data_IF_826300967522
#
_entry.id   IF_826300967522
#
_cell.length_a   1.000
_cell.length_b   1.000
_cell.length_c   1.000
_cell.angle_alpha   90.00
_cell.angle_beta   90.00
_cell.angle_gamma   90.00
#
_symmetry.space_group_name_H-M   'P 1'
#
loop_
_entity.id
_entity.type
_entity.pdbx_description
1 polymer ?
#
# COMPACT_ATOMS: atom_id res chain seq x y z
N UNK A 1 -2.04 -32.46 -3.43
CA UNK A 1 -1.59 -31.54 -2.13
C UNK A 1 -2.25 -30.20 -2.26
N UNK A 2 -3.29 -30.73 -1.41
CA UNK A 2 -4.62 -29.40 -1.22
C UNK A 2 -3.88 -28.98 0.19
N UNK A 3 -2.87 -27.98 0.15
CA UNK A 3 -2.53 -27.04 1.16
C UNK A 3 -3.81 -26.34 1.75
N UNK A 4 -3.71 -25.94 3.44
CA UNK A 4 -4.54 -25.35 4.03
C UNK A 4 -4.60 -24.39 3.59
N UNK A 5 -6.02 -23.61 2.90
CA UNK A 5 -6.08 -22.63 2.50
C UNK A 5 -7.23 -21.37 3.46
N UNK A 6 -7.46 -22.33 4.41
CA UNK A 6 -8.62 -22.33 5.58
C UNK A 6 -8.01 -21.12 6.38
N UNK A 7 -6.52 -20.96 6.27
CA UNK A 7 -6.47 -19.24 7.14
C UNK A 7 -6.55 -18.24 6.59
N UNK A 8 -6.65 -18.21 5.28
CA UNK A 8 -6.49 -16.84 4.61
C UNK A 8 -7.45 -16.47 4.25
N UNK A 9 -9.11 -16.97 4.09
CA UNK A 9 -10.37 -16.27 4.51
C UNK A 9 -10.50 -15.39 5.87
N UNK A 10 -9.95 -15.46 6.77
CA UNK A 10 -9.77 -14.53 7.86
C UNK A 10 -9.47 -12.87 7.96
N UNK A 11 -8.61 -12.96 6.73
CA UNK A 11 -8.32 -11.50 6.20
C UNK A 11 -8.74 -10.71 5.53
N UNK A 12 -10.28 -11.41 5.27
CA UNK A 12 -10.96 -10.52 4.31
C UNK A 12 -11.91 -9.75 4.76
N UNK A 13 -12.25 -9.47 6.08
CA UNK A 13 -12.88 -8.30 6.52
C UNK A 13 -12.38 -7.72 7.19
N UNK A 14 -12.24 -6.45 6.54
CA UNK A 14 -11.63 -4.95 7.15
C UNK A 14 -12.93 -4.49 8.13
N UNK A 15 -14.00 -5.24 8.43
CA UNK A 15 -14.83 -5.13 9.59
C UNK A 15 -14.09 -4.93 10.93
N UNK A 16 -14.23 -3.41 11.40
CA UNK A 16 -14.03 -3.61 12.81
C UNK A 16 -14.75 -4.10 13.77
N UNK A 17 -14.65 -4.99 14.11
CA UNK A 17 -15.31 -6.50 14.76
C UNK A 17 -14.48 -6.12 16.70
N UNK A 18 -15.53 -5.44 17.35
CA UNK A 18 -15.06 -5.03 18.78
C UNK A 18 -14.83 -6.63 19.17
N UNK A 19 -14.25 -6.89 19.15
CA UNK A 19 -13.62 -8.41 19.96
C UNK A 19 -14.18 -8.32 21.70
N UNK A 20 -15.34 -9.38 22.25
CA UNK A 20 -16.18 -9.17 23.08
C UNK A 20 -15.23 -10.48 23.86
N UNK A 21 -14.53 -10.54 24.68
CA UNK A 21 -13.98 -11.59 25.33
C UNK A 21 -14.26 -12.67 25.74
N UNK A 22 -14.30 -14.16 25.52
CA UNK A 22 -14.97 -15.21 26.08
C UNK A 22 -14.05 -16.05 26.05
N UNK A 23 -12.79 -16.43 26.92
CA UNK A 23 -12.27 -17.11 27.46
C UNK A 23 -12.31 -17.95 29.05
N UNK A 24 -13.19 -18.29 29.19
CA UNK A 24 -13.45 -18.85 30.13
C UNK A 24 -12.24 -20.50 29.87
N UNK A 25 -11.94 -21.31 30.98
CA UNK A 25 -11.75 -21.74 32.51
C UNK A 25 -10.43 -21.87 33.53
N UNK A 26 -10.06 -21.66 34.26
CA UNK A 26 -9.23 -22.23 35.07
C UNK A 26 -9.75 -21.69 36.58
N UNK A 27 -10.26 -22.74 37.29
CA UNK A 27 -10.69 -22.84 38.63
C UNK A 27 -9.51 -23.38 39.63
N UNK A 28 -9.39 -22.18 40.26
CA UNK A 28 -8.29 -21.69 41.25
C UNK A 28 -9.22 -21.19 42.83
N UNK A 29 -9.14 -22.24 43.77
CA UNK A 29 -10.18 -21.74 44.92
C UNK A 29 -9.18 -21.31 45.77
N UNK A 30 -9.58 -20.64 47.06
CA UNK A 30 -9.09 -19.86 48.43
C UNK A 30 -8.95 -18.23 48.07
N UNK A 31 -9.15 -17.35 48.71
CA UNK A 31 -9.69 -17.27 49.87
C UNK A 31 -10.30 -15.86 50.27
N UNK A 32 -11.33 -15.75 51.04
CA UNK A 32 -12.31 -14.52 51.43
C UNK A 32 -11.69 -13.93 52.88
N UNK A 33 -11.77 -12.04 51.45
CA UNK A 33 -11.19 -11.26 52.81
C UNK A 33 -12.71 -10.30 52.60
N UNK A 34 -13.13 -10.01 53.23
CA UNK A 34 -14.44 -8.74 53.66
C UNK A 34 -13.32 -7.57 53.61
N UNK A 35 -13.75 -6.46 53.57
CA UNK A 35 -14.08 -4.92 53.87
C UNK A 35 -14.05 -3.97 52.79
N UNK A 36 -14.89 -2.89 52.20
CA UNK A 36 -15.46 -2.17 53.22
C UNK A 36 -15.84 -1.21 52.55
N UNK A 37 -16.84 -0.29 52.15
CA UNK A 37 -17.66 0.43 51.68
C UNK A 37 -16.89 2.08 51.79
N UNK A 38 -16.65 2.70 51.10
CA UNK A 38 -16.35 4.18 50.95
C UNK A 38 -16.77 4.76 49.74
N UNK A 39 -17.72 5.60 50.32
CA UNK A 39 -18.10 7.01 50.84
C UNK A 39 -18.02 7.49 49.50
N UNK A 40 -19.50 8.32 48.82
CA UNK A 40 -19.94 9.15 47.97
C UNK A 40 -19.49 10.29 48.54
N UNK A 41 -19.00 11.01 47.46
CA UNK A 41 -19.21 12.51 47.67
C UNK A 41 -19.33 13.45 46.55
N UNK A 42 -20.63 14.35 46.44
CA UNK A 42 -21.06 14.72 44.99
C UNK A 42 -20.38 16.37 44.87
N UNK A 43 -20.63 16.82 43.31
CA UNK A 43 -20.81 18.12 43.02
C UNK A 43 -19.54 19.06 43.26
N UNK A 44 -19.00 19.43 41.61
CA UNK A 44 -19.16 20.86 41.35
C UNK A 44 -19.35 21.00 39.79
N UNK A 45 -19.95 22.05 39.84
CA UNK A 45 -20.83 22.63 38.62
C UNK A 45 -20.03 23.98 37.99
N UNK A 46 -19.94 24.19 36.91
CA UNK A 46 -20.28 25.67 35.98
C UNK A 46 -18.65 25.84 34.93
N UNK A 47 -18.58 26.55 34.22
CA UNK A 47 -19.60 27.24 33.19
C UNK A 47 -19.44 27.33 31.98
N UNK A 48 -20.90 27.75 31.67
CA UNK A 48 -20.90 28.27 30.07
C UNK A 48 -19.84 29.17 29.79
N UNK A 49 -19.30 29.42 28.43
CA UNK A 49 -18.64 30.54 27.67
C UNK A 49 -19.09 29.94 26.05
N UNK A 50 -20.24 31.49 26.50
CA UNK A 50 -20.61 31.96 24.69
C UNK A 50 -19.88 32.66 24.11
N UNK A 51 -19.61 33.33 23.09
CA UNK A 51 -18.97 34.56 22.42
C UNK A 51 -18.31 34.01 21.50
N UNK A 52 -18.42 34.93 19.94
CA UNK A 52 -18.98 35.40 19.13
C UNK A 52 -18.65 35.34 17.92
N UNK A 53 -19.00 35.34 17.08
CA UNK A 53 -19.25 36.42 15.87
C UNK A 53 -17.56 37.22 15.30
N UNK A 54 -17.72 37.05 13.62
CA UNK A 54 -16.95 37.90 12.68
C UNK A 54 -17.21 36.83 11.44
N UNK A 55 -18.05 37.32 10.70
CA UNK A 55 -17.78 38.56 9.78
C UNK A 55 -16.41 38.17 9.30
N UNK A 56 -16.24 37.99 8.21
CA UNK A 56 -15.11 38.98 7.17
C UNK A 56 -14.95 38.93 5.51
N UNK A 57 -15.26 39.84 4.92
CA UNK A 57 -14.58 40.00 3.16
C UNK A 57 -14.60 38.62 2.51
N UNK A 58 -16.08 38.33 1.83
CA UNK A 58 -15.73 39.22 0.15
C UNK A 58 -14.43 39.71 -0.46
N UNK A 59 -14.07 39.00 -1.91
CA UNK A 59 -13.16 39.57 -2.34
C UNK A 59 -13.65 38.92 -3.86
N UNK A 60 -14.07 39.92 -4.54
CA UNK A 60 -14.41 39.81 -6.27
C UNK A 60 -12.71 39.26 -6.83
N UNK A 61 -12.96 38.76 -7.64
CA UNK A 61 -11.83 38.39 -8.83
C UNK A 61 -12.89 37.83 -10.60
N UNK A 62 -13.06 39.11 -10.91
CA UNK A 62 -12.14 39.45 -12.09
C UNK A 62 -11.87 38.45 -12.88
N UNK A 63 -13.20 38.19 -14.21
CA UNK A 63 -13.28 37.63 -15.61
C UNK A 63 -12.01 38.45 -16.21
N UNK A 64 -11.31 37.34 -16.85
CA UNK A 64 -10.22 37.85 -18.30
C UNK A 64 -10.08 36.62 -19.08
N UNK A 65 -10.93 35.87 -20.22
CA UNK A 65 -11.07 36.72 -21.15
C UNK A 65 -9.86 36.13 -22.15
N UNK A 66 -10.22 35.02 -22.76
CA UNK A 66 -9.76 35.08 -24.48
C UNK A 66 -7.91 34.20 -24.49
N UNK A 67 -7.93 33.55 -25.66
CA UNK A 67 -9.08 32.99 -26.42
C UNK A 67 -8.40 31.66 -27.19
N UNK A 68 -8.98 31.21 -28.26
CA UNK A 68 -8.99 29.89 -29.29
C UNK A 68 -7.36 30.56 -29.84
N UNK A 69 -7.01 28.73 -30.79
CA UNK A 69 -6.39 28.82 -32.21
C UNK A 69 -5.89 27.67 -32.01
N UNK A 70 -6.61 26.77 -32.98
CA UNK A 70 -5.86 26.28 -34.31
C UNK A 70 -5.26 25.23 -34.27
N UNK A 71 -5.30 23.97 -34.48
CA UNK A 71 -5.62 23.08 -36.07
C UNK A 71 -4.43 23.98 -36.86
N UNK A 72 -3.59 22.69 -36.74
CA UNK A 72 -3.21 21.73 -38.43
C UNK A 72 -2.73 20.80 -38.36
N UNK A 73 -2.98 19.57 -38.61
CA UNK A 73 -2.62 18.83 -39.81
C UNK A 73 -1.59 18.69 -40.33
N UNK A 74 -1.36 16.87 -41.63
CA UNK A 74 -0.22 16.59 -41.93
C UNK A 74 0.43 15.79 -41.34
N UNK A 75 0.05 14.10 -41.27
CA UNK A 75 -0.02 13.41 -42.93
C UNK A 75 1.63 13.09 -43.03
N UNK A 76 1.82 12.50 -42.80
CA UNK A 76 2.97 11.96 -44.11
C UNK A 76 3.53 9.95 -43.09
N UNK A 77 2.80 9.15 -43.98
CA UNK A 77 3.33 7.70 -43.87
C UNK A 77 4.14 7.78 -44.40
N UNK A 78 5.59 6.47 -43.71
CA UNK A 78 6.28 6.15 -44.32
C UNK A 78 6.30 4.30 -43.29
N UNK A 79 6.45 3.27 -44.62
CA UNK A 79 6.86 1.99 -44.21
C UNK A 79 7.53 1.55 -45.14
N UNK A 80 8.18 0.06 -45.42
CA UNK A 80 8.90 -0.14 -44.25
C UNK A 80 10.70 -0.53 -44.94
N UNK A 81 11.85 -0.68 -44.49
CA UNK A 81 12.56 -0.81 -44.88
C UNK A 81 13.08 -2.31 -44.11
N UNK A 82 13.24 -3.89 -44.56
CA UNK A 82 13.95 -5.06 -44.37
C UNK A 82 15.54 -4.75 -44.23
N UNK A 83 15.95 -5.05 -42.94
CA UNK A 83 17.71 -5.36 -42.96
C UNK A 83 17.88 -6.74 -42.10
N UNK A 84 18.48 -7.29 -42.91
CA UNK A 84 18.59 -8.87 -42.33
C UNK A 84 20.25 -8.92 -41.18
N UNK A 85 20.26 -9.64 -40.23
CA UNK A 85 21.31 -10.20 -39.47
C UNK A 85 22.91 -10.59 -39.80
N UNK A 86 23.31 -9.44 -39.35
CA UNK A 86 25.20 -9.91 -38.80
C UNK A 86 25.07 -10.77 -37.47
N UNK A 87 25.38 -12.35 -38.17
CA UNK A 87 26.75 -12.84 -38.18
C UNK A 87 27.63 -12.90 -37.32
N UNK A 88 27.61 -14.54 -36.04
CA UNK A 88 28.18 -14.79 -35.07
C UNK A 88 30.02 -14.99 -35.00
N UNK A 89 30.25 -14.28 -33.99
CA UNK A 89 31.27 -14.36 -33.42
C UNK A 89 32.03 -14.79 -32.43
N UNK A 90 32.14 -15.56 -32.29
CA UNK A 90 32.95 -16.42 -30.83
C UNK A 90 34.35 -15.94 -30.44
N UNK A 91 33.95 -15.80 -29.34
CA UNK A 91 35.15 -14.78 -28.98
C UNK A 91 35.26 -15.73 -27.73
N UNK A 92 36.83 -16.26 -27.73
CA UNK A 92 37.54 -17.55 -26.36
C UNK A 92 37.34 -16.87 -25.57
N UNK A 93 37.32 -17.77 -24.68
CA UNK A 93 36.84 -16.80 -23.17
C UNK A 93 38.34 -17.69 -22.38
N UNK A 94 39.36 -17.13 -22.08
CA UNK A 94 40.17 -17.29 -20.94
C UNK A 94 39.86 -17.38 -19.75
N UNK A 95 39.92 -18.23 -19.00
CA UNK A 95 39.58 -18.85 -18.01
C UNK A 95 40.68 -18.34 -17.05
N UNK A 96 40.41 -17.31 -16.41
CA UNK A 96 41.03 -16.82 -15.16
C UNK A 96 40.56 -16.97 -13.99
N UNK A 97 41.30 -18.40 -13.22
CA UNK A 97 41.41 -19.18 -11.87
C UNK A 97 41.65 -17.74 -10.79
N UNK A 98 39.83 -17.36 -10.44
CA UNK A 98 40.18 -16.28 -9.46
C UNK A 98 40.02 -17.10 -7.49
N UNK A 99 41.40 -16.49 -7.51
CA UNK A 99 41.71 -17.44 -6.26
C UNK A 99 40.83 -16.73 -4.70
N UNK A 100 39.59 -17.43 -4.39
CA UNK A 100 38.55 -17.07 -3.78
C UNK A 100 38.79 -17.45 -2.46
N UNK A 101 39.34 -16.47 -1.77
CA UNK A 101 39.66 -16.98 -0.26
C UNK A 101 39.20 -15.92 0.90
N UNK A 102 38.57 -15.29 0.34
CA UNK A 102 37.66 -14.23 1.49
C UNK A 102 36.45 -15.11 2.15
N UNK A 103 36.39 -15.56 3.43
CA UNK A 103 35.45 -15.91 4.15
C UNK A 103 34.00 -15.18 3.74
N UNK A 104 33.26 -15.53 3.85
CA UNK A 104 32.28 -14.69 2.83
C UNK A 104 31.88 -13.80 4.18
N UNK A 105 31.80 -12.14 3.74
CA UNK A 105 31.49 -11.62 4.91
C UNK A 105 29.93 -11.47 4.98
N UNK A 106 29.77 -11.57 6.21
CA UNK A 106 28.02 -11.39 6.31
C UNK A 106 27.43 -10.45 5.73
N UNK A 107 26.15 -10.18 4.66
CA UNK A 107 25.96 -9.10 4.61
C UNK A 107 25.25 -8.43 4.94
N UNK A 108 25.72 -6.95 5.53
CA UNK A 108 24.78 -6.25 6.56
C UNK A 108 23.94 -5.10 5.93
N UNK A 109 22.65 -4.88 6.47
CA UNK A 109 21.87 -4.36 5.70
C UNK A 109 22.17 -2.92 4.93
N UNK A 110 23.01 -2.38 4.94
CA UNK A 110 23.91 -0.86 4.61
C UNK A 110 24.56 -1.65 3.00
N UNK A 111 24.78 -2.98 2.76
CA UNK A 111 25.46 -3.62 1.75
C UNK A 111 23.86 -3.37 0.36
N UNK A 112 23.34 -3.38 0.76
CA UNK A 112 22.20 -3.45 0.06
C UNK A 112 21.60 -2.13 -0.89
N UNK A 113 21.52 -1.11 0.40
CA UNK A 113 21.24 0.25 0.03
C UNK A 113 21.96 0.96 -1.55
N UNK A 114 21.54 1.27 -2.57
CA UNK A 114 22.57 1.51 -3.59
C UNK A 114 22.80 3.26 -3.45
N UNK A 115 24.08 3.42 -3.95
CA UNK A 115 24.70 4.65 -3.64
C UNK A 115 24.10 5.95 -3.82
N UNK A 116 23.89 6.88 -2.75
CA UNK A 116 22.67 8.04 -2.76
C UNK A 116 21.48 7.63 -2.26
N UNK A 117 21.46 6.40 -2.08
CA UNK A 117 19.85 6.18 -1.49
C UNK A 117 19.95 6.66 -0.11
N UNK A 118 18.85 6.98 0.90
CA UNK A 118 18.89 7.14 2.60
C UNK A 118 17.74 6.20 2.55
N UNK A 119 17.89 5.70 3.94
CA UNK A 119 16.50 4.77 4.24
C UNK A 119 15.51 5.30 5.32
N UNK A 120 14.50 5.67 4.25
CA UNK A 120 13.51 6.56 5.17
C UNK A 120 12.65 6.31 6.28
N UNK A 121 12.49 4.63 5.67
CA UNK A 121 11.62 3.93 7.21
C UNK A 121 12.47 2.38 6.94
N UNK A 122 12.29 2.09 8.15
CA UNK A 122 12.66 0.45 8.38
C UNK A 122 11.43 0.02 8.89
N UNK A 123 10.92 -1.03 9.00
CA UNK A 123 9.88 -1.71 9.17
C UNK A 123 10.45 -3.68 9.54
N UNK A 124 10.70 -4.49 10.24
CA UNK A 124 10.87 -5.29 11.18
C UNK A 124 9.68 -6.48 11.40
N UNK A 125 9.82 -7.47 10.63
CA UNK A 125 8.57 -8.84 10.69
C UNK A 125 8.96 -9.99 10.42
N UNK A 126 8.36 -10.48 10.32
CA UNK A 126 9.01 -12.68 10.01
C UNK A 126 7.93 -12.50 8.87
N UNK A 127 8.48 -12.55 7.42
CA UNK A 127 7.63 -12.69 6.17
C UNK A 127 7.41 -14.02 5.91
N UNK A 128 8.90 -14.83 6.14
CA UNK A 128 9.08 -16.09 5.79
C UNK A 128 8.44 -17.26 6.72
N UNK A 129 7.65 -16.98 7.82
CA UNK A 129 7.88 -17.52 9.12
C UNK A 129 8.59 -18.78 9.48
N UNK A 130 10.03 -18.61 9.73
CA UNK A 130 10.88 -19.02 10.25
C UNK A 130 11.28 -18.16 11.72
N UNK A 131 10.83 -17.35 12.50
CA UNK A 131 11.35 -16.40 13.37
C UNK A 131 11.66 -16.33 13.76
N UNK A 132 12.76 -15.82 12.52
CA UNK A 132 13.42 -14.30 12.49
C UNK A 132 12.62 -13.46 12.05
N UNK A 133 13.39 -12.33 12.13
CA UNK A 133 12.65 -10.51 12.02
C UNK A 133 13.35 -10.34 10.86
N UNK A 134 12.59 -10.49 9.47
CA UNK A 134 13.28 -9.68 8.32
C UNK A 134 13.06 -8.15 8.08
N UNK A 135 13.45 -7.54 7.59
CA UNK A 135 13.54 -6.33 7.25
C UNK A 135 12.64 -5.44 5.80
N UNK A 136 11.82 -4.76 5.49
CA UNK A 136 11.22 -4.12 4.47
C UNK A 136 11.73 -2.67 4.68
N UNK A 137 12.79 -2.01 3.99
CA UNK A 137 13.45 -0.86 3.77
C UNK A 137 12.36 0.07 2.62
N UNK A 138 11.73 1.26 3.15
CA UNK A 138 11.74 2.33 2.52
C UNK A 138 13.02 3.29 2.43
N UNK A 139 13.57 3.09 1.00
CA UNK A 139 14.70 3.79 0.13
C UNK A 139 14.10 5.26 0.10
N UNK A 140 14.45 6.82 0.00
CA UNK A 140 14.47 7.86 -0.76
C UNK A 140 15.68 8.34 -1.40
N UNK A 141 15.46 9.23 -2.59
CA UNK A 141 16.46 9.65 -3.17
C UNK A 141 15.26 11.30 -3.87
N UNK A 142 15.78 12.27 -3.40
CA UNK A 142 15.33 13.09 -4.23
C UNK A 142 13.35 13.17 -4.25
N UNK A 143 12.97 12.80 -3.31
CA UNK A 143 11.48 12.20 -3.44
C UNK A 143 10.72 11.61 -3.90
N UNK A 144 11.82 10.43 -5.09
CA UNK A 144 11.82 9.21 -5.36
C UNK A 144 11.55 8.23 -3.77
N UNK A 145 10.87 7.16 -3.95
CA UNK A 145 11.10 6.36 -3.43
C UNK A 145 11.51 4.71 -4.21
N UNK A 146 12.20 4.01 -3.39
CA UNK A 146 12.11 2.28 -3.47
C UNK A 146 12.13 1.69 -2.50
N UNK A 147 11.56 0.17 -2.53
CA UNK A 147 10.75 -0.63 -1.86
C UNK A 147 12.27 -2.04 -1.69
N UNK A 148 12.72 -2.07 -0.96
CA UNK A 148 14.01 -3.25 -0.48
C UNK A 148 13.44 -4.46 0.48
N UNK A 149 13.09 -5.51 0.25
CA UNK A 149 12.47 -6.69 1.29
C UNK A 149 13.92 -7.59 1.31
N UNK A 150 14.10 -7.65 2.68
CA UNK A 150 15.60 -8.36 2.95
C UNK A 150 15.11 -9.80 3.89
N UNK A 151 15.48 -10.97 3.59
CA UNK A 151 15.09 -12.00 4.35
C UNK A 151 16.17 -11.99 5.62
N UNK A 152 16.00 -12.39 6.54
CA UNK A 152 17.68 -12.40 7.69
C UNK A 152 17.87 -13.98 7.61
N UNK A 153 19.21 -13.87 7.33
CA UNK A 153 19.75 -15.47 7.32
C UNK A 153 20.75 -15.72 8.26
N UNK A 154 21.04 -17.01 8.17
CA UNK A 154 21.88 -17.38 9.66
C UNK A 154 23.27 -16.55 9.68
N UNK A 155 23.73 -16.04 7.94
CA UNK A 155 24.94 -15.33 7.71
C UNK A 155 24.75 -13.98 7.81
N UNK A 156 23.30 -13.37 7.95
CA UNK A 156 23.43 -11.84 8.03
C UNK A 156 21.88 -12.01 6.75
N UNK A 157 22.17 -11.38 5.73
CA UNK A 157 21.17 -10.60 5.05
C UNK A 157 20.78 -11.03 3.85
N UNK A 158 19.92 -11.51 3.35
CA UNK A 158 19.71 -11.50 1.71
C UNK A 158 18.61 -10.90 1.03
N UNK A 159 18.67 -10.27 -0.08
CA UNK A 159 17.56 -9.84 -0.75
C UNK A 159 16.55 -10.21 -1.08
N UNK A 160 15.53 -10.78 -0.97
CA UNK A 160 14.28 -11.28 -1.53
C UNK A 160 13.90 -10.44 -2.52
N UNK A 161 13.69 -8.90 -2.51
CA UNK A 161 13.00 -8.11 -3.58
C UNK A 161 13.23 -6.87 -3.58
N UNK A 162 13.18 -6.29 -4.73
CA UNK A 162 13.13 -4.55 -4.93
C UNK A 162 12.09 -4.21 -5.89
N UNK A 163 11.61 -3.56 -5.68
CA UNK A 163 10.35 -2.40 -6.03
C UNK A 163 10.62 -1.12 -6.05
N UNK A 164 11.03 -0.61 -7.57
CA UNK A 164 11.61 0.49 -7.83
C UNK A 164 10.13 1.57 -8.15
N UNK A 165 9.32 0.95 -8.28
CA UNK A 165 8.02 1.52 -9.23
C UNK A 165 6.79 1.34 -8.34
N UNK A 166 7.04 0.48 -7.20
CA UNK A 166 5.52 0.51 -6.23
C UNK A 166 5.17 1.47 -5.42
N UNK A 167 6.17 2.46 -5.20
CA UNK A 167 6.14 3.77 -4.40
C UNK A 167 5.73 4.83 -5.09
N UNK A 168 4.33 5.38 -4.77
CA UNK A 168 3.91 6.91 -5.18
C UNK A 168 5.26 7.81 -4.93
N UNK A 169 6.05 8.80 -6.06
CA UNK A 169 7.09 9.99 -5.54
C UNK A 169 6.54 10.96 -4.36
N UNK A 170 7.26 11.75 -3.64
CA UNK A 170 7.29 12.73 -2.70
C UNK A 170 5.61 13.77 -3.35
N UNK A 171 5.88 14.26 -4.11
CA UNK A 171 5.02 15.02 -5.15
C UNK A 171 3.80 14.36 -5.77
N UNK A 172 3.97 13.41 -6.00
CA UNK A 172 2.69 12.51 -6.82
C UNK A 172 1.59 11.95 -6.05
N UNK A 173 1.49 12.56 -5.26
CA UNK A 173 0.27 12.35 -4.24
C UNK A 173 -0.88 13.91 -3.92
N UNK A 174 -0.10 14.33 -4.75
CA UNK A 174 -0.68 15.71 -4.78
C UNK A 174 -0.79 16.47 -3.43
N UNK A 175 -1.93 17.55 -3.02
CA UNK A 175 -1.67 17.90 -1.66
C UNK A 175 -1.25 17.21 -0.64
N UNK A 176 -1.59 15.82 -0.78
CA UNK A 176 -1.51 14.48 0.41
C UNK A 176 0.13 14.71 0.39
N UNK A 177 0.95 14.70 -0.79
CA UNK A 177 2.34 14.71 -0.78
C UNK A 177 3.33 15.07 -0.13
N UNK A 178 4.39 14.65 0.25
CA UNK A 178 5.60 15.40 1.00
C UNK A 178 6.67 14.44 0.63
N UNK A 179 7.74 15.47 0.88
CA UNK A 179 8.89 14.58 0.53
C UNK A 179 9.58 13.19 1.41
N UNK A 180 9.30 13.30 2.44
CA UNK A 180 9.34 11.89 3.35
C UNK A 180 8.19 10.98 3.17
N UNK A 181 7.32 11.21 2.32
CA UNK A 181 6.43 10.17 1.79
C UNK A 181 5.66 9.68 2.93
N UNK A 182 4.92 10.53 3.54
CA UNK A 182 3.88 10.32 4.56
C UNK A 182 2.64 9.80 4.17
N UNK A 183 2.24 10.33 3.14
CA UNK A 183 0.85 9.14 2.08
C UNK A 183 1.42 8.10 2.07
N UNK A 184 2.59 7.15 2.05
CA UNK A 184 2.93 5.77 2.37
C UNK A 184 3.13 5.32 3.21
N UNK A 185 2.51 3.61 3.70
CA UNK A 185 2.21 3.42 4.76
C UNK A 185 2.63 2.00 4.95
N UNK A 186 3.36 1.48 5.27
CA UNK A 186 4.07 0.33 5.07
C UNK A 186 4.08 -0.69 6.17
N UNK A 187 3.59 -1.57 6.37
CA UNK A 187 3.09 -2.91 7.54
C UNK A 187 3.43 -4.23 7.50
N UNK A 188 3.81 -5.16 8.53
CA UNK A 188 3.75 -6.05 8.02
C UNK A 188 2.94 -6.80 9.39
N UNK A 189 1.68 -7.49 8.86
CA UNK A 189 0.61 -8.37 9.70
C UNK A 189 0.65 -9.62 9.05
N UNK A 190 0.94 -10.79 10.03
CA UNK A 190 0.48 -12.29 9.82
C UNK A 190 1.31 -12.57 8.35
N UNK A 191 2.28 -12.40 8.38
CA UNK A 191 3.42 -12.80 7.35
C UNK A 191 3.14 -12.12 5.74
N UNK A 192 2.08 -10.86 5.68
CA UNK A 192 1.86 -10.51 4.51
C UNK A 192 2.50 -9.00 5.12
N UNK A 193 3.23 -8.60 3.72
CA UNK A 193 3.58 -7.42 3.87
C UNK A 193 1.90 -6.74 2.89
N UNK A 194 2.07 -5.12 3.44
CA UNK A 194 0.75 -4.57 3.12
C UNK A 194 1.77 -2.97 2.97
N UNK A 195 1.40 -2.32 1.77
CA UNK A 195 1.61 -1.08 1.29
C UNK A 195 0.57 -0.63 1.00
N UNK A 196 0.06 0.70 1.99
CA UNK A 196 -0.94 1.27 2.40
C UNK A 196 -0.92 2.97 1.50
N UNK A 197 -1.33 3.19 0.29
CA UNK A 197 -0.88 4.76 -0.46
C UNK A 197 -2.41 5.21 -0.50
N UNK A 198 -2.20 6.90 -0.21
CA UNK A 198 -3.31 7.50 -1.00
C UNK A 198 -2.35 8.84 -1.59
N UNK A 199 -3.31 9.39 -2.69
CA UNK A 199 -3.19 10.50 -3.70
C UNK A 199 -4.33 11.09 -3.85
N UNK A 200 -4.28 12.36 -4.23
CA UNK A 200 -5.26 13.28 -4.56
C UNK A 200 -5.50 14.53 -3.60
N UNK A 201 -6.29 14.89 -4.05
CA UNK A 201 -7.34 16.52 -2.67
C UNK A 201 -8.64 16.05 -2.99
N UNK A 202 -9.37 16.67 -3.60
CA UNK A 202 -11.13 15.90 -3.35
C UNK A 202 -11.26 15.06 -3.63
N UNK A 203 -11.04 14.86 -5.25
CA UNK A 203 -11.18 13.16 -5.34
C UNK A 203 -10.08 12.54 -4.61
N UNK A 204 -9.94 11.67 -4.18
CA UNK A 204 -8.87 10.82 -3.22
C UNK A 204 -8.65 9.52 -4.00
N UNK A 205 -7.88 9.07 -4.41
CA UNK A 205 -7.15 7.47 -4.46
C UNK A 205 -6.88 6.81 -2.85
N UNK A 206 -7.54 5.99 -2.68
CA UNK A 206 -6.27 4.88 -1.82
C UNK A 206 -5.99 3.90 -2.54
N UNK A 207 -4.46 2.95 -2.09
CA UNK A 207 -4.70 1.90 -2.65
C UNK A 207 -3.85 1.48 -1.79
N UNK A 208 -4.36 -0.18 -1.83
CA UNK A 208 -3.64 -1.23 -1.22
C UNK A 208 -3.00 -2.41 -1.36
N UNK A 209 -2.15 -2.61 -1.54
CA UNK A 209 -1.47 -4.03 -1.93
C UNK A 209 -1.17 -4.86 -0.67
N UNK A 210 -1.28 -6.35 -1.41
CA UNK A 210 -0.89 -7.39 -0.23
C UNK A 210 0.09 -8.46 -0.96
N UNK A 211 1.52 -8.76 -0.17
CA UNK A 211 2.24 -9.14 -0.64
C UNK A 211 2.62 -10.30 0.15
N UNK A 212 2.99 -11.58 -0.07
CA UNK A 212 3.20 -12.81 0.33
C UNK A 212 4.06 -13.65 -0.48
N UNK A 213 4.80 -14.25 0.19
CA UNK A 213 6.14 -15.01 -0.45
C UNK A 213 5.54 -16.52 -0.83
N UNK A 214 5.43 -16.43 -2.11
CA UNK A 214 4.97 -17.71 -2.61
C UNK A 214 6.27 -18.82 -2.41
N UNK A 215 6.05 -19.57 -1.76
CA UNK A 215 6.98 -20.47 -1.33
C UNK A 215 7.82 -21.88 -2.20
N UNK A 216 6.87 -22.05 -3.32
CA UNK A 216 7.47 -22.77 -4.72
C UNK A 216 8.75 -22.00 -5.49
N UNK A 217 8.21 -20.70 -5.84
CA UNK A 217 8.38 -19.71 -6.22
C UNK A 217 9.96 -18.91 -5.46
N UNK A 218 9.70 -18.68 -4.21
CA UNK A 218 10.64 -18.13 -3.31
C UNK A 218 10.43 -16.49 -3.50
N UNK A 219 9.29 -16.08 -4.05
CA UNK A 219 9.47 -14.56 -4.66
C UNK A 219 8.51 -14.19 -3.58
N UNK A 220 8.34 -13.12 -3.45
CA UNK A 220 7.41 -12.04 -2.78
C UNK A 220 6.52 -11.92 -3.88
N UNK A 221 5.15 -11.71 -3.85
CA UNK A 221 4.16 -11.96 -5.20
C UNK A 221 2.80 -11.23 -4.47
N UNK A 222 1.93 -10.52 -5.48
CA UNK A 222 0.79 -9.35 -5.53
C UNK A 222 -0.22 -10.72 -4.65
N UNK A 223 -1.22 -10.97 -3.58
CA UNK A 223 -2.08 -11.87 -3.34
C UNK A 223 -3.27 -11.36 -3.55
N UNK A 224 -3.47 -9.62 -3.30
CA UNK A 224 -4.64 -8.87 -3.58
C UNK A 224 -4.32 -7.38 -3.24
N UNK A 225 -5.20 -6.71 -3.66
CA UNK A 225 -5.15 -5.41 -4.15
C UNK A 225 -6.77 -4.79 -3.73
N UNK A 226 -6.53 -3.27 -3.20
CA UNK A 226 -7.59 -2.65 -3.07
C UNK A 226 -7.34 -1.03 -3.63
N UNK A 227 -8.20 -0.87 -4.14
CA UNK A 227 -8.39 0.53 -4.76
C UNK A 227 -9.66 0.94 -4.57
N UNK A 228 -9.65 2.14 -3.95
CA UNK A 228 -10.93 2.73 -3.14
C UNK A 228 -10.48 4.46 -3.93
N UNK A 229 -11.00 4.54 -4.94
CA UNK A 229 -11.52 6.51 -4.92
C UNK A 229 -12.12 7.37 -4.59
N UNK A 230 -12.36 7.91 -3.53
CA UNK A 230 -13.85 8.55 -3.13
C UNK A 230 -13.30 10.10 -3.43
N UNK A 231 -14.78 10.60 -3.10
CA UNK A 231 -15.06 12.27 -3.16
C UNK A 231 -15.01 12.42 -1.66
N UNK A 232 -14.06 13.30 -1.21
CA UNK A 232 -13.84 13.80 0.10
C UNK A 232 -15.11 15.05 0.79
N UNK A 233 -15.74 15.64 -0.50
CA UNK A 233 -16.89 16.28 -0.09
C UNK A 233 -18.50 16.02 0.40
N UNK A 234 -18.39 15.20 -0.93
CA UNK A 234 -20.01 14.47 -0.83
C UNK A 234 -19.99 13.08 -0.60
N UNK A 235 -18.63 12.46 0.23
CA UNK A 235 -18.85 11.41 0.70
C UNK A 235 -18.38 9.57 -0.46
N UNK A 236 -18.76 10.18 -2.04
CA UNK A 236 -19.01 9.01 -2.61
C UNK A 236 -18.18 8.61 -2.93
N UNK A 237 -18.08 7.01 -2.88
CA UNK A 237 -16.82 5.54 -2.77
C UNK A 237 -16.79 4.98 -3.60
N UNK A 238 -16.04 4.19 -4.41
CA UNK A 238 -16.05 3.06 -4.96
C UNK A 238 -15.14 2.02 -4.30
N UNK A 239 -15.54 0.83 -4.02
CA UNK A 239 -13.97 -0.47 -3.43
C UNK A 239 -13.77 -1.24 -4.48
N UNK A 240 -13.08 -1.01 -5.05
CA UNK A 240 -12.30 -2.30 -6.05
C UNK A 240 -11.55 -2.99 -5.28
N UNK A 241 -12.13 -4.57 -5.09
CA UNK A 241 -11.28 -5.42 -4.12
C UNK A 241 -10.44 -6.37 -5.09
N UNK A 242 -9.49 -7.04 -5.14
CA UNK A 242 -9.09 -8.01 -5.91
C UNK A 242 -8.43 -8.79 -5.12
N UNK A 243 -8.52 -10.14 -5.41
CA UNK A 243 -7.97 -11.42 -4.45
C UNK A 243 -7.54 -12.39 -5.73
N UNK A 244 -6.06 -12.22 -5.87
CA UNK A 244 -5.47 -12.78 -6.66
C UNK A 244 -5.58 -14.50 -6.28
N UNK A 245 -5.29 -14.66 -4.96
CA UNK A 245 -5.31 -16.23 -4.48
C UNK A 245 -7.00 -16.99 -4.83
N UNK A 246 -8.03 -16.49 -4.98
CA UNK A 246 -9.39 -16.61 -5.06
C UNK A 246 -9.94 -16.66 -6.25
N UNK A 247 -9.50 -15.77 -7.37
CA UNK A 247 -9.92 -14.92 -8.68
C UNK A 247 -11.17 -14.19 -8.60
N UNK A 248 -11.20 -14.07 -7.36
CA UNK A 248 -12.53 -13.23 -7.13
C UNK A 248 -12.19 -11.64 -7.27
N UNK A 249 -13.08 -10.83 -7.69
CA UNK A 249 -13.06 -9.34 -7.78
C UNK A 249 -14.35 -8.69 -7.23
N UNK A 250 -14.25 -7.94 -6.08
CA UNK A 250 -15.77 -7.02 -5.59
C UNK A 250 -15.82 -5.86 -5.86
N UNK A 251 -16.63 -4.95 -6.64
CA UNK A 251 -16.53 -4.05 -6.86
C UNK A 251 -18.23 -3.33 -6.02
N UNK A 252 -17.75 -2.60 -4.91
CA UNK A 252 -18.82 -1.54 -4.44
C UNK A 252 -19.01 -0.35 -4.23
N UNK A 253 -20.27 0.32 -4.88
CA UNK A 253 -20.32 1.54 -5.06
C UNK A 253 -21.06 2.59 -3.89
N UNK A 254 -20.43 3.02 -3.25
CA UNK A 254 -21.23 3.80 -2.40
C UNK A 254 -21.74 5.64 -2.78
N UNK A 255 -22.95 5.55 -1.89
CA UNK A 255 -23.31 7.18 -1.92
C UNK A 255 -23.08 7.91 -0.84
N UNK A 256 -22.30 9.26 -0.88
CA UNK A 256 -22.52 9.97 0.55
C UNK A 256 -23.56 10.19 0.93
N UNK A 257 -23.91 10.49 2.09
CA UNK A 257 -25.08 11.13 2.61
C UNK A 257 -25.31 12.84 2.88
N UNK A 258 -25.72 13.64 2.33
CA UNK A 258 -25.24 14.99 2.39
C UNK A 258 -25.98 15.28 4.13
N UNK A 259 -26.48 14.74 4.37
CA UNK A 259 -26.97 15.08 6.01
C UNK A 259 -25.61 14.83 6.87
N UNK A 260 -24.56 13.94 6.51
CA UNK A 260 -23.42 13.54 7.87
C UNK A 260 -23.73 12.02 8.28
N UNK A 261 -24.87 11.62 7.33
CA UNK A 261 -25.30 10.42 7.96
C UNK A 261 -24.74 8.95 7.74
N UNK A 262 -23.53 9.25 7.08
CA UNK A 262 -21.96 7.73 6.48
C UNK A 262 -22.77 7.84 5.11
N UNK A 263 -22.58 6.45 4.96
CA UNK A 263 -22.51 6.19 3.73
C UNK A 263 -23.48 5.10 2.82
N UNK A 264 -24.29 5.04 2.09
CA UNK A 264 -25.18 4.43 1.36
C UNK A 264 -24.73 3.47 -0.12
N UNK A 265 -24.76 2.07 0.71
CA UNK A 265 -24.28 0.71 -0.49
C UNK A 265 -25.40 1.19 -1.31
N UNK A 266 -24.87 1.49 -2.68
CA UNK A 266 -25.68 1.45 -3.88
C UNK A 266 -25.75 0.36 -4.38
N UNK A 267 -24.45 -0.24 -5.12
CA UNK A 267 -24.26 -1.37 -5.76
C UNK A 267 -23.55 -2.37 -5.21
N UNK A 268 -23.03 -3.58 -5.31
CA UNK A 268 -22.23 -4.72 -5.27
C UNK A 268 -22.01 -5.64 -6.32
N UNK A 269 -21.11 -5.93 -7.30
CA UNK A 269 -20.62 -6.55 -8.21
C UNK A 269 -19.87 -7.32 -8.02
N UNK A 270 -19.60 -8.71 -8.50
CA UNK A 270 -18.73 -9.52 -8.24
C UNK A 270 -18.61 -9.98 -9.71
N UNK A 271 -17.37 -10.44 -9.70
CA UNK A 271 -16.27 -11.17 -10.85
C UNK A 271 -15.40 -11.53 -10.53
N UNK A 272 -15.04 -12.33 -11.79
CA UNK A 272 -13.82 -13.05 -11.60
C UNK A 272 -12.19 -12.49 -12.16
N UNK A 273 -11.22 -12.44 -11.87
CA UNK A 273 -9.98 -12.36 -12.57
C UNK A 273 -8.81 -13.14 -12.48
N UNK A 274 -7.99 -12.87 -13.20
CA UNK A 274 -6.71 -13.63 -13.38
C UNK A 274 -6.20 -14.24 -11.73
N UNK A 275 -6.01 -15.48 -11.28
CA UNK A 275 -4.92 -16.30 -10.47
C UNK A 275 -3.77 -15.77 -10.31
N UNK A 276 -2.94 -15.35 -11.57
CA UNK A 276 -1.88 -15.25 -12.08
C UNK A 276 -1.23 -14.33 -10.82
N UNK A 277 -0.77 -14.55 -10.44
CA UNK A 277 0.73 -13.73 -9.40
C UNK A 277 1.58 -13.10 -9.80
N UNK A 278 1.71 -11.78 -9.92
CA UNK A 278 2.72 -11.24 -10.09
C UNK A 278 3.59 -11.09 -8.88
N UNK A 279 4.78 -10.46 -9.57
CA UNK A 279 6.18 -10.08 -8.31
C UNK A 279 6.20 -9.08 -7.90
N UNK A 280 6.00 -8.42 -6.79
CA UNK A 280 6.36 -7.00 -6.40
C UNK A 280 7.06 -6.02 -7.43
N UNK A 281 8.12 -6.21 -7.64
CA UNK A 281 8.89 -5.76 -9.02
C UNK A 281 8.41 -5.47 -10.03
N UNK A 282 6.85 -6.17 -10.47
CA UNK A 282 6.63 -5.99 -11.80
C UNK A 282 4.95 -4.71 -11.33
N UNK A 283 5.02 -4.23 -10.15
CA UNK A 283 3.96 -3.76 -9.69
C UNK A 283 4.41 -2.33 -9.91
N UNK A 284 3.42 -1.04 -10.83
CA UNK A 284 3.91 -0.35 -11.06
C UNK A 284 2.55 0.62 -10.34
N UNK A 285 2.88 1.33 -9.70
CA UNK A 285 1.93 2.07 -8.62
C UNK A 285 0.92 3.25 -9.53
N UNK A 286 1.61 3.86 -10.82
CA UNK A 286 1.17 4.71 -11.43
C UNK A 286 -0.08 4.34 -12.27
N UNK A 287 0.37 3.45 -13.03
CA UNK A 287 -0.37 2.17 -13.82
C UNK A 287 -1.69 1.89 -13.03
N UNK A 288 -1.71 1.41 -11.79
CA UNK A 288 -3.15 0.99 -10.82
C UNK A 288 -4.07 1.95 -10.64
N UNK A 289 -3.15 3.00 -10.66
CA UNK A 289 -4.02 4.66 -10.12
C UNK A 289 -4.87 5.21 -11.52
N UNK A 290 -4.27 4.69 -12.46
CA UNK A 290 -4.84 5.09 -13.40
C UNK A 290 -6.02 4.59 -14.16
N UNK A 291 -6.16 3.33 -13.74
CA UNK A 291 -6.96 2.09 -13.77
C UNK A 291 -8.03 2.08 -12.83
N UNK A 292 -7.66 3.11 -12.16
CA UNK A 292 -9.12 3.47 -10.70
C UNK A 292 -10.17 3.89 -11.48
N UNK A 293 -11.38 2.77 -11.19
CA UNK A 293 -12.79 3.37 -11.27
C UNK A 293 -13.11 4.81 -11.03
N UNK A 294 -13.58 5.11 -12.37
CA UNK A 294 -14.48 6.37 -11.88
C UNK A 294 -15.36 6.52 -11.17
N UNK A 295 -15.48 8.11 -10.32
CA UNK A 295 -16.35 7.51 -9.29
C UNK A 295 -17.68 8.28 -9.86
N UNK A 296 -18.98 7.91 -9.65
CA UNK A 296 -20.21 8.59 -9.97
C UNK A 296 -20.40 9.66 -10.08
N UNK A 297 -20.63 10.56 -11.11
CA UNK A 297 -21.25 11.88 -11.34
C UNK A 297 -21.79 12.12 -10.02
N UNK A 298 -22.00 13.26 -9.89
CA UNK A 298 -23.23 14.42 -9.27
C UNK A 298 -24.35 14.09 -9.82
#
# INVERSE_FOLDING_TARGET
MAVEVTKLELLQSGGSIVRGGLWAVMVGLLTIGCGGPVSSNPQESTPVSQSNSSKNLSRQATSSDTPASQSTNSDSQESPEAATPPEANQTTQTVAQKDSSSSPTQATIEAFIPAGWQVAQQISGDLNGDRRQDAVLKLSRDGQFDLIVLLATSSGWQQLAHAPNLLLCGGCAGPLGTDQGGHIRIEIEDDVLLVKQIAGSRDAVQVVHRFWIDRPSGQLVLIGEDVNPYDRANGNEIRDSRNFLTGKRIIEEYRGNPDGGGKELIRTQTLTVSRQLQPIDAIDIEQVRSSAPELPGD
#
